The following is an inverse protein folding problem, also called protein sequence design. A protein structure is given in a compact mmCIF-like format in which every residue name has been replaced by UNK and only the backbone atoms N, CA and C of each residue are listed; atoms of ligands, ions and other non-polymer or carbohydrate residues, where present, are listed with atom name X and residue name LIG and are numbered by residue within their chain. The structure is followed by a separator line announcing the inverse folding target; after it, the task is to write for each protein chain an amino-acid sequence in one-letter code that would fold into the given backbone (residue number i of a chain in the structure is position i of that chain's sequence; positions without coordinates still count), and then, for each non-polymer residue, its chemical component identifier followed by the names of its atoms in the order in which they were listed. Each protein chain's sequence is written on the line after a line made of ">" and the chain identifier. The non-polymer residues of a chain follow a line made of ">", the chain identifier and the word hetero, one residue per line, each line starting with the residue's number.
data_IF_120580354347
#
_entry.id   IF_120580354347
#
_cell.length_a   1.000
_cell.length_b   1.000
_cell.length_c   1.000
_cell.angle_alpha   90.00
_cell.angle_beta   90.00
_cell.angle_gamma   90.00
#
_symmetry.space_group_name_H-M   'P 1'
#
loop_
_entity.id
_entity.type
_entity.pdbx_description
1 polymer ?
#
# COMPACT_ATOMS: atom_id res chain seq x y z
N UNK A 1 -39.77 5.08 -23.40
CA UNK A 1 -38.94 4.48 -22.55
C UNK A 1 -38.57 3.56 -24.00
N UNK A 2 -37.43 3.53 -24.15
CA UNK A 2 -36.52 3.27 -25.47
C UNK A 2 -36.24 1.72 -24.65
N UNK A 3 -36.40 0.58 -25.06
CA UNK A 3 -36.06 -0.94 -25.11
C UNK A 3 -34.50 -1.02 -24.85
N UNK A 4 -33.76 -0.96 -23.63
CA UNK A 4 -32.27 -0.57 -23.82
C UNK A 4 -32.49 -2.53 -23.73
N UNK A 5 -31.19 -2.87 -25.03
CA UNK A 5 -30.51 -4.06 -25.49
C UNK A 5 -30.32 -4.58 -23.80
N UNK A 6 -31.29 -5.93 -23.17
CA UNK A 6 -31.17 -6.70 -22.55
C UNK A 6 -29.57 -7.61 -22.58
N UNK A 7 -29.24 -7.51 -23.60
CA UNK A 7 -27.69 -8.54 -23.96
C UNK A 7 -26.42 -7.37 -23.16
N UNK A 8 -27.09 -6.41 -23.12
CA UNK A 8 -25.61 -4.73 -22.67
C UNK A 8 -25.59 -4.96 -21.02
N UNK A 9 -27.01 -4.61 -20.94
CA UNK A 9 -27.57 -5.00 -19.74
C UNK A 9 -26.61 -6.24 -18.48
N UNK A 10 -26.91 -7.55 -19.22
CA UNK A 10 -26.77 -8.88 -18.47
C UNK A 10 -24.95 -8.77 -18.93
N UNK A 11 -24.25 -8.13 -19.74
CA UNK A 11 -22.74 -7.76 -19.99
C UNK A 11 -22.32 -6.92 -18.60
N UNK A 12 -23.21 -5.69 -18.45
CA UNK A 12 -22.08 -4.95 -17.38
C UNK A 12 -22.49 -5.79 -16.28
N UNK A 13 -23.39 -6.67 -15.90
CA UNK A 13 -23.58 -7.54 -14.57
C UNK A 13 -22.48 -8.22 -14.58
N UNK A 14 -22.18 -9.00 -15.61
CA UNK A 14 -21.17 -9.89 -15.58
C UNK A 14 -19.80 -9.53 -15.21
N UNK A 15 -19.48 -8.43 -16.12
CA UNK A 15 -17.87 -7.98 -15.58
C UNK A 15 -18.20 -7.24 -14.43
N UNK A 16 -18.80 -6.51 -13.73
CA UNK A 16 -18.67 -6.01 -12.77
C UNK A 16 -19.07 -7.21 -11.16
N UNK A 17 -19.81 -8.38 -11.55
CA UNK A 17 -19.10 -9.69 -10.64
C UNK A 17 -18.17 -10.13 -10.90
N UNK A 18 -17.46 -10.41 -11.98
CA UNK A 18 -16.45 -10.76 -12.42
C UNK A 18 -15.18 -10.20 -11.46
N UNK A 19 -15.42 -8.38 -11.77
CA UNK A 19 -13.95 -8.09 -10.22
C UNK A 19 -14.75 -8.43 -9.19
N UNK A 20 -15.68 -8.15 -8.56
CA UNK A 20 -16.09 -8.77 -7.40
C UNK A 20 -15.36 -10.07 -6.71
N UNK A 21 -15.69 -11.38 -7.59
CA UNK A 21 -15.32 -12.40 -7.44
C UNK A 21 -13.62 -12.18 -7.55
N UNK A 22 -13.03 -12.11 -8.45
CA UNK A 22 -11.60 -11.54 -8.42
C UNK A 22 -10.65 -11.25 -7.68
N UNK A 23 -11.60 -9.93 -6.74
CA UNK A 23 -11.21 -9.56 -5.35
C UNK A 23 -11.48 -10.48 -4.09
N UNK A 24 -12.58 -10.89 -4.25
CA UNK A 24 -12.93 -12.03 -3.43
C UNK A 24 -11.98 -13.01 -3.11
N UNK A 25 -11.48 -13.66 -4.23
CA UNK A 25 -10.76 -14.61 -4.07
C UNK A 25 -9.34 -14.15 -3.67
N UNK A 26 -8.90 -13.13 -4.21
CA UNK A 26 -7.39 -12.61 -3.63
C UNK A 26 -7.86 -12.06 -2.19
N UNK A 27 -8.74 -11.91 -1.57
CA UNK A 27 -9.02 -11.46 -0.20
C UNK A 27 -8.88 -12.51 0.59
N UNK A 28 -9.60 -13.60 0.12
CA UNK A 28 -9.81 -15.18 0.66
C UNK A 28 -8.50 -15.87 0.92
N UNK A 29 -7.95 -15.66 -0.34
CA UNK A 29 -6.40 -16.37 -0.49
C UNK A 29 -5.22 -15.74 0.51
N UNK A 30 -5.37 -14.35 0.58
CA UNK A 30 -4.55 -13.49 1.50
C UNK A 30 -4.66 -13.90 3.03
N UNK A 31 -6.86 -13.94 3.25
CA UNK A 31 -6.59 -13.57 4.68
C UNK A 31 -6.40 -15.32 5.80
N UNK A 32 -6.77 -16.29 4.37
CA UNK A 32 -6.68 -17.75 4.77
C UNK A 32 -5.95 -18.53 4.76
N UNK A 33 -5.35 -18.04 3.31
CA UNK A 33 -3.99 -19.19 3.11
C UNK A 33 -2.82 -18.64 3.20
N UNK A 34 -2.83 -17.18 3.39
CA UNK A 34 -1.40 -16.60 3.51
C UNK A 34 -0.70 -16.60 2.15
N UNK A 35 -1.38 -16.75 0.86
CA UNK A 35 -0.79 -16.48 -0.22
C UNK A 35 -1.54 -15.83 -0.98
N UNK A 36 -1.01 -15.55 -2.45
CA UNK A 36 -1.56 -14.44 -3.43
C UNK A 36 -1.41 -14.96 -4.60
N UNK A 37 -2.71 -14.65 -5.18
CA UNK A 37 -2.57 -14.60 -6.95
C UNK A 37 -1.46 -14.15 -7.52
N UNK A 38 -1.04 -13.41 -7.23
CA UNK A 38 0.16 -12.46 -7.74
C UNK A 38 1.04 -12.50 -6.97
N UNK A 39 2.66 -13.39 -7.15
CA UNK A 39 3.44 -13.80 -6.19
C UNK A 39 5.03 -12.89 -6.96
N UNK A 40 4.10 -12.03 -7.51
CA UNK A 40 5.56 -10.83 -7.68
C UNK A 40 5.66 -9.65 -7.25
N UNK A 41 6.94 -9.41 -7.01
CA UNK A 41 7.88 -7.96 -6.38
C UNK A 41 7.18 -7.13 -6.46
N UNK A 42 6.34 -6.61 -7.83
CA UNK A 42 5.56 -5.48 -8.04
C UNK A 42 4.43 -5.45 -6.88
N UNK A 43 3.70 -7.34 -6.97
CA UNK A 43 2.21 -6.65 -6.15
C UNK A 43 2.61 -6.50 -4.52
N UNK A 44 3.65 -6.79 -3.79
CA UNK A 44 4.74 -6.96 -3.21
C UNK A 44 4.90 -5.74 -2.34
N UNK A 45 5.63 -4.69 -3.47
CA UNK A 45 5.66 -3.40 -3.13
C UNK A 45 4.58 -2.39 -3.30
N UNK A 46 3.35 -2.67 -4.21
CA UNK A 46 2.17 -2.39 -3.99
C UNK A 46 1.35 -2.46 -2.37
N UNK A 47 1.85 -3.30 -2.14
CA UNK A 47 1.23 -3.72 -0.81
C UNK A 47 1.66 -3.00 0.26
N UNK A 48 2.77 -2.64 0.60
CA UNK A 48 3.97 -2.07 1.41
C UNK A 48 4.17 -1.00 1.29
N UNK A 49 3.56 -0.20 0.26
CA UNK A 49 3.88 1.43 -0.13
C UNK A 49 2.34 2.03 0.21
N UNK A 50 1.46 1.38 0.14
CA UNK A 50 0.48 2.12 0.36
C UNK A 50 0.26 2.34 2.09
N UNK A 51 0.19 3.60 2.46
CA UNK A 51 -0.21 3.91 4.13
C UNK A 51 -1.68 2.74 4.31
N UNK A 52 -2.02 2.61 3.46
CA UNK A 52 -4.10 1.50 3.62
C UNK A 52 -3.36 0.15 3.47
N UNK A 53 -3.00 -0.53 4.44
CA UNK A 53 -2.23 -1.86 4.35
C UNK A 53 -2.89 -2.56 3.32
N UNK A 54 -2.63 -3.57 2.88
CA UNK A 54 -3.31 -4.35 1.33
C UNK A 54 -4.69 -4.87 1.83
N UNK A 55 -5.04 -5.49 3.10
CA UNK A 55 -6.55 -5.80 3.92
C UNK A 55 -7.46 -4.31 3.46
N UNK A 56 -6.74 -3.81 3.29
CA UNK A 56 -8.24 -2.32 3.46
C UNK A 56 -8.54 -1.64 2.36
N UNK A 57 -6.99 -2.14 1.14
CA UNK A 57 -7.35 -1.77 -0.06
C UNK A 57 -8.43 -2.82 -1.22
N UNK A 58 -8.21 -4.08 -0.47
CA UNK A 58 -9.10 -5.46 -0.84
C UNK A 58 -10.67 -4.95 -0.65
N UNK A 59 -10.73 -4.73 0.88
CA UNK A 59 -11.89 -4.84 1.49
C UNK A 59 -13.12 -3.16 0.57
N UNK A 60 -12.09 -2.29 0.58
CA UNK A 60 -12.64 -1.21 -0.40
C UNK A 60 -13.26 -1.37 -1.62
N UNK A 61 -12.30 -2.08 -2.28
CA UNK A 61 -12.76 -2.84 -3.21
C UNK A 61 -13.67 -3.80 -3.43
N UNK A 62 -14.25 -4.53 -2.48
CA UNK A 62 -14.94 -5.22 -2.58
C UNK A 62 -16.33 -4.61 -2.21
N UNK A 63 -16.40 -3.60 -1.64
CA UNK A 63 -17.22 -2.35 -1.20
C UNK A 63 -17.29 -1.36 -2.84
N UNK A 64 -16.71 -1.37 -3.20
CA UNK A 64 -16.46 -0.38 -4.50
C UNK A 64 -17.78 -1.53 -5.46
N UNK A 65 -17.03 -2.69 -6.10
CA UNK A 65 -17.75 -3.52 -7.05
C UNK A 65 -19.46 -4.03 -6.37
N UNK A 66 -19.16 -3.96 -5.44
CA UNK A 66 -21.05 -4.43 -4.38
C UNK A 66 -21.82 -2.74 -4.64
N UNK A 67 -20.97 -1.82 -4.49
CA UNK A 67 -21.66 -1.04 -4.06
C UNK A 67 -22.03 -0.52 -5.94
N UNK A 68 -21.27 -0.86 -7.14
CA UNK A 68 -21.76 -0.54 -8.38
C UNK A 68 -22.58 -1.46 -8.93
N UNK A 69 -22.44 -2.73 -8.51
CA UNK A 69 -23.72 -3.62 -8.99
C UNK A 69 -24.87 -3.86 -8.10
N UNK A 70 -25.16 -3.11 -6.84
CA UNK A 70 -26.34 -2.49 -6.08
C UNK A 70 -27.08 -0.97 -6.83
N UNK A 71 -26.31 -0.22 -7.22
CA UNK A 71 -26.59 1.15 -7.54
C UNK A 71 -27.42 0.82 -9.16
N UNK A 72 -26.59 0.17 -9.85
CA UNK A 72 -27.04 -0.69 -11.31
C UNK A 72 -28.19 -1.26 -10.91
N UNK A 73 -28.54 -2.10 -10.13
CA UNK A 73 -29.70 -2.54 -9.61
C UNK A 73 -30.89 -1.63 -9.52
N UNK A 74 -30.90 -0.85 -8.35
CA UNK A 74 -31.17 0.14 -8.14
C UNK A 74 -32.17 0.89 -9.54
N UNK A 75 -31.01 1.57 -10.34
CA UNK A 75 -31.55 2.11 -11.00
C UNK A 75 -32.30 0.99 -11.62
N UNK A 76 -32.22 -0.15 -12.58
CA UNK A 76 -32.77 -0.41 -13.35
C UNK A 76 -34.06 -1.26 -12.73
N UNK A 77 -35.01 -0.79 -11.83
CA UNK A 77 -35.87 -0.77 -10.62
C UNK A 77 -36.56 -0.19 -10.47
N UNK A 78 -35.67 1.23 -10.62
CA UNK A 78 -36.71 2.47 -9.69
C UNK A 78 -36.32 3.73 -11.10
N UNK A 79 -35.39 3.50 -12.42
CA UNK A 79 -34.95 4.75 -13.55
C UNK A 79 -34.80 5.77 -12.63
N UNK A 80 -34.02 6.15 -11.81
CA UNK A 80 -33.81 7.45 -11.03
C UNK A 80 -32.57 7.87 -11.54
N UNK A 81 -32.86 9.23 -11.48
CA UNK A 81 -31.49 9.78 -12.23
C UNK A 81 -30.50 9.74 -11.05
N UNK A 82 -30.72 10.07 -10.06
CA UNK A 82 -29.57 10.13 -8.41
C UNK A 82 -29.18 8.38 -8.86
N UNK A 83 -29.71 7.64 -8.74
CA UNK A 83 -28.89 6.10 -8.80
C UNK A 83 -27.95 6.04 -10.30
N UNK A 84 -28.40 6.72 -11.51
CA UNK A 84 -27.42 6.99 -12.83
C UNK A 84 -26.25 8.00 -11.69
N UNK A 85 -26.61 8.51 -11.52
CA UNK A 85 -25.53 9.89 -11.58
C UNK A 85 -24.26 9.23 -10.22
N UNK A 86 -24.61 8.73 -9.21
CA UNK A 86 -24.31 8.12 -8.28
C UNK A 86 -23.32 6.70 -8.68
N UNK A 87 -24.05 5.87 -9.72
CA UNK A 87 -23.46 4.76 -10.59
C UNK A 87 -22.15 5.55 -11.50
N UNK A 88 -22.39 6.50 -12.12
CA UNK A 88 -21.30 6.98 -12.67
C UNK A 88 -20.42 7.85 -12.10
N UNK A 89 -20.71 8.40 -10.94
CA UNK A 89 -19.58 9.33 -10.11
C UNK A 89 -18.72 8.17 -9.34
N UNK A 90 -19.31 7.13 -8.76
CA UNK A 90 -18.71 6.31 -8.34
C UNK A 90 -17.74 5.37 -9.07
N UNK A 91 -18.12 4.86 -10.34
CA UNK A 91 -17.46 4.64 -11.17
C UNK A 91 -16.09 4.89 -11.71
N UNK A 92 -16.40 6.40 -12.50
CA UNK A 92 -15.46 7.55 -12.40
C UNK A 92 -14.37 7.81 -11.63
N UNK A 93 -14.51 7.57 -10.28
CA UNK A 93 -13.94 7.75 -9.26
C UNK A 93 -12.83 6.59 -8.52
N UNK A 94 -13.42 5.88 -9.07
CA UNK A 94 -12.83 3.72 -9.05
C UNK A 94 -11.83 4.03 -10.06
N UNK A 95 -12.18 4.60 -11.51
CA UNK A 95 -10.82 4.66 -12.81
C UNK A 95 -10.17 5.37 -12.61
N UNK A 96 -10.12 6.65 -11.81
CA UNK A 96 -9.02 7.27 -11.56
C UNK A 96 -7.97 6.91 -10.62
N UNK A 97 -8.93 6.37 -9.70
CA UNK A 97 -8.43 6.05 -8.35
C UNK A 97 -7.19 4.70 -8.87
N UNK A 98 -8.04 3.46 -9.81
CA UNK A 98 -7.09 2.70 -9.71
C UNK A 98 -5.62 3.35 -11.26
N UNK A 99 -6.00 4.25 -11.85
CA UNK A 99 -5.32 4.51 -12.98
C UNK A 99 -4.25 5.47 -12.42
N UNK A 100 -4.39 6.33 -10.91
CA UNK A 100 -3.72 6.97 -10.42
C UNK A 100 -2.60 5.31 -9.73
N UNK A 101 -2.85 4.99 -9.01
CA UNK A 101 -2.46 3.54 -8.46
C UNK A 101 -1.50 2.85 -9.63
N UNK A 102 -2.14 2.68 -10.60
CA UNK A 102 -1.28 1.73 -11.82
C UNK A 102 -0.12 2.87 -11.72
N UNK A 103 -0.05 4.05 -12.48
CA UNK A 103 0.91 5.53 -12.89
C UNK A 103 1.66 5.13 -11.42
N UNK A 104 1.12 5.57 -10.44
CA UNK A 104 2.46 5.63 -9.22
C UNK A 104 3.60 4.19 -9.07
N UNK A 105 2.63 3.36 -9.40
CA UNK A 105 3.37 1.74 -9.38
C UNK A 105 4.63 1.60 -10.53
N UNK A 106 4.38 2.29 -11.71
CA UNK A 106 4.77 2.49 -13.06
C UNK A 106 6.40 3.00 -12.64
N UNK A 107 5.73 4.87 -12.55
CA UNK A 107 6.91 5.23 -12.07
C UNK A 107 7.94 4.74 -11.22
N UNK A 108 7.35 4.87 -9.89
CA UNK A 108 8.45 4.55 -8.40
C UNK A 108 9.36 3.15 -8.69
N UNK A 109 8.53 2.01 -8.77
CA UNK A 109 8.78 0.81 -8.83
C UNK A 109 9.39 -0.32 -9.91
N UNK A 110 8.73 0.34 -11.12
CA UNK A 110 9.71 -0.42 -12.61
C UNK A 110 8.83 -1.54 -12.49
N UNK A 111 8.52 -2.37 -11.82
CA UNK A 111 7.37 -3.58 -12.20
C UNK A 111 5.85 -3.39 -11.69
N UNK A 112 5.36 -3.99 -13.00
CA UNK A 112 3.77 -4.02 -12.70
C UNK A 112 3.13 -5.10 -12.11
N UNK A 113 1.92 -4.45 -11.19
CA UNK A 113 1.30 -5.18 -10.19
C UNK A 113 0.28 -5.99 -10.97
N UNK A 114 0.63 -6.97 -11.95
CA UNK A 114 -0.17 -7.74 -12.73
C UNK A 114 -1.87 -7.73 -11.87
N UNK A 115 -2.02 -8.13 -10.54
CA UNK A 115 -3.26 -8.20 -10.37
C UNK A 115 -3.91 -6.49 -9.94
N UNK A 116 -3.50 -5.76 -10.01
CA UNK A 116 -4.02 -4.16 -10.02
C UNK A 116 -4.30 -4.30 -11.78
N UNK A 117 -3.74 -4.78 -12.34
CA UNK A 117 -3.60 -4.02 -13.94
C UNK A 117 -5.13 -5.08 -14.68
N UNK A 118 -5.51 -6.08 -13.98
CA UNK A 118 -6.28 -7.04 -14.43
C UNK A 118 -7.63 -6.09 -13.59
N UNK A 119 -7.30 -6.15 -12.48
CA UNK A 119 -8.33 -5.17 -11.57
C UNK A 119 -9.23 -3.92 -12.47
N UNK A 120 -7.85 -2.96 -12.80
CA UNK A 120 -8.39 -1.78 -13.42
C UNK A 120 -8.60 -1.89 -14.97
N UNK A 121 -8.21 -3.40 -15.69
CA UNK A 121 -9.21 -4.08 -16.95
C UNK A 121 -10.43 -4.19 -16.63
N UNK A 122 -11.07 -4.71 -15.88
CA UNK A 122 -11.97 -5.32 -15.37
C UNK A 122 -12.94 -4.00 -15.03
N UNK A 123 -12.48 -3.10 -14.58
CA UNK A 123 -13.48 -2.29 -14.46
C UNK A 123 -13.37 -1.17 -15.48
N UNK A 124 -12.34 -0.68 -15.95
CA UNK A 124 -12.41 -0.21 -17.46
C UNK A 124 -13.30 -0.72 -17.77
N UNK A 125 -13.45 -2.20 -18.53
CA UNK A 125 -14.72 -2.96 -19.50
C UNK A 125 -16.02 -2.59 -19.14
N UNK A 126 -15.76 -2.51 -17.34
CA UNK A 126 -17.84 -2.34 -16.74
C UNK A 126 -17.78 -1.01 -16.76
N UNK A 127 -16.57 0.17 -17.30
CA UNK A 127 -17.32 1.99 -17.16
C UNK A 127 -17.47 1.53 -18.90
N UNK A 128 -16.70 0.76 -19.64
CA UNK A 128 -17.30 1.05 -21.29
C UNK A 128 -18.73 0.29 -21.33
N UNK A 129 -19.00 -0.97 -20.86
CA UNK A 129 -20.73 -1.31 -20.82
C UNK A 129 -21.37 -0.74 -20.40
N UNK A 130 -21.42 -0.21 -18.79
CA UNK A 130 -22.00 0.93 -18.28
C UNK A 130 -22.51 1.96 -19.02
N UNK A 131 -21.10 2.47 -19.73
CA UNK A 131 -21.90 3.81 -20.54
C UNK A 131 -22.30 4.11 -21.57
N UNK A 132 -22.17 2.80 -22.24
CA UNK A 132 -22.90 2.31 -23.70
C UNK A 132 -23.92 1.85 -23.06
N UNK A 133 -24.70 1.37 -22.42
CA UNK A 133 -25.64 0.83 -21.76
C UNK A 133 -26.91 2.31 -21.33
N UNK A 134 -26.23 3.39 -20.98
CA UNK A 134 -26.61 4.82 -20.60
C UNK A 134 -26.30 5.72 -21.91
N UNK A 135 -25.94 5.26 -23.31
CA UNK A 135 -25.70 6.50 -24.15
C UNK A 135 -26.42 6.86 -25.06
N UNK A 136 -27.88 6.51 -24.66
CA UNK A 136 -29.06 7.06 -25.23
C UNK A 136 -30.24 8.11 -24.37
N UNK A 137 -29.12 8.45 -22.86
CA UNK A 137 -29.31 9.42 -22.22
C UNK A 137 -28.57 11.15 -22.14
N UNK A 138 -29.11 11.62 -22.47
CA UNK A 138 -28.37 13.39 -22.18
C UNK A 138 -28.23 13.51 -21.53
N UNK A 139 -26.38 13.55 -21.16
CA UNK A 139 -25.16 13.98 -20.05
C UNK A 139 -25.39 15.24 -20.10
N UNK A 140 -25.71 15.84 -19.09
CA UNK A 140 -26.23 17.03 -18.74
C UNK A 140 -25.01 17.63 -18.46
N UNK A 141 -24.13 19.25 -19.05
CA UNK A 141 -23.42 19.88 -18.68
C UNK A 141 -22.56 19.42 -17.22
N UNK A 142 -23.56 19.75 -16.10
CA UNK A 142 -23.06 19.54 -15.00
C UNK A 142 -22.33 18.13 -14.06
N UNK A 143 -22.61 17.23 -14.72
CA UNK A 143 -22.13 16.24 -15.13
C UNK A 143 -20.91 15.95 -14.81
N UNK A 144 -20.39 16.48 -16.10
CA UNK A 144 -18.67 16.62 -15.89
C UNK A 144 -18.31 17.70 -14.86
N UNK A 145 -18.53 18.29 -14.18
CA UNK A 145 -17.92 19.65 -13.37
C UNK A 145 -18.22 18.33 -12.24
N UNK A 146 -19.26 17.78 -11.28
CA UNK A 146 -19.72 17.09 -10.31
C UNK A 146 -18.17 15.46 -10.69
N UNK A 147 -18.32 15.26 -11.61
CA UNK A 147 -17.29 14.06 -12.07
C UNK A 147 -15.93 14.46 -11.80
N UNK A 148 -15.36 15.74 -12.20
CA UNK A 148 -14.42 16.14 -12.52
C UNK A 148 -14.12 16.66 -10.90
N UNK A 149 -15.10 16.34 -9.78
CA UNK A 149 -14.77 17.16 -8.29
C UNK A 149 -14.32 15.83 -7.71
N UNK A 150 -14.96 14.75 -8.23
CA UNK A 150 -15.13 13.34 -7.55
C UNK A 150 -13.70 12.91 -7.96
N UNK A 151 -13.13 12.84 -9.08
CA UNK A 151 -12.23 12.33 -9.89
C UNK A 151 -10.94 13.24 -9.08
N UNK A 152 -10.73 14.33 -8.85
CA UNK A 152 -9.85 15.10 -7.73
C UNK A 152 -9.78 14.70 -6.84
N UNK A 153 -10.55 14.41 -6.00
CA UNK A 153 -11.16 13.97 -4.68
C UNK A 153 -10.48 12.66 -4.77
N UNK A 154 -10.54 12.09 -5.44
CA UNK A 154 -10.31 10.41 -5.93
C UNK A 154 -8.53 10.55 -5.81
N UNK A 155 -8.50 11.16 -6.71
CA UNK A 155 -7.03 11.62 -7.13
C UNK A 155 -5.99 11.84 -5.48
N UNK A 156 -6.43 13.28 -4.96
CA UNK A 156 -6.28 13.67 -3.67
C UNK A 156 -6.51 12.38 -2.61
N UNK A 157 -6.91 11.43 -2.70
CA UNK A 157 -6.50 10.48 -1.62
C UNK A 157 -5.94 9.05 -2.06
N UNK A 158 -5.92 9.06 -3.16
CA UNK A 158 -5.03 8.57 -3.89
C UNK A 158 -3.20 9.14 -3.42
N UNK A 159 -3.10 10.50 -3.56
CA UNK A 159 -2.05 10.80 -3.30
C UNK A 159 -1.57 11.28 -1.87
N UNK A 160 -2.75 11.18 -0.81
CA UNK A 160 -2.73 10.93 0.49
C UNK A 160 -2.40 9.37 0.74
N UNK A 161 -3.12 8.33 0.31
CA UNK A 161 -2.69 6.72 0.44
C UNK A 161 -1.27 6.99 -0.25
N UNK A 162 -0.34 7.14 -1.38
CA UNK A 162 0.74 7.04 -1.95
C UNK A 162 1.42 7.63 -0.92
N UNK A 163 1.49 8.73 -0.30
CA UNK A 163 2.55 9.87 0.34
C UNK A 163 3.41 8.96 1.08
N UNK A 164 4.88 8.79 1.03
CA UNK A 164 5.34 8.47 2.06
C UNK A 164 5.64 9.14 3.38
N UNK A 165 5.10 8.10 4.41
CA UNK A 165 4.84 8.61 5.80
C UNK A 165 6.46 9.41 6.50
N UNK A 166 6.47 10.53 6.06
CA UNK A 166 7.82 11.11 6.63
C UNK A 166 8.58 10.41 7.48
N UNK A 167 9.73 9.71 7.26
CA UNK A 167 10.68 9.46 7.87
C UNK A 167 10.56 9.82 9.25
N UNK A 168 10.76 11.48 9.09
CA UNK A 168 11.28 12.49 10.35
C UNK A 168 9.61 13.76 10.64
N UNK A 169 8.86 13.26 11.59
CA UNK A 169 8.16 14.57 11.52
C UNK A 169 7.21 13.88 13.00
N UNK A 170 8.30 13.23 14.09
CA UNK A 170 8.03 13.86 15.61
C UNK A 170 8.81 14.40 16.26
N UNK A 171 8.02 16.04 16.43
CA UNK A 171 8.63 16.98 16.67
C UNK A 171 8.68 16.07 18.37
N UNK A 172 9.64 16.62 19.01
CA UNK A 172 9.93 16.35 20.61
C UNK A 172 10.70 14.38 20.88
N UNK A 173 11.67 15.13 21.12
CA UNK A 173 12.52 13.74 21.88
C UNK A 173 13.44 12.62 20.97
N UNK A 174 13.66 13.07 19.66
CA UNK A 174 14.77 12.25 19.25
C UNK A 174 15.90 12.52 19.90
N UNK A 175 16.10 11.51 20.75
CA UNK A 175 17.57 11.56 21.76
C UNK A 175 18.31 10.68 20.72
N UNK A 176 19.26 11.52 19.97
CA UNK A 176 20.50 10.93 19.08
C UNK A 176 20.72 9.47 19.29
N UNK A 177 19.24 8.85 18.83
CA UNK A 177 19.53 7.47 18.48
C UNK A 177 20.51 7.32 16.92
N UNK A 178 21.46 7.05 17.30
CA UNK A 178 23.29 6.93 16.52
C UNK A 178 22.56 5.79 15.67
N UNK A 179 21.85 4.97 16.08
CA UNK A 179 21.36 3.79 14.82
C UNK A 179 19.91 3.68 14.75
N UNK A 180 19.64 3.39 13.28
CA UNK A 180 18.71 3.19 12.69
C UNK A 180 18.73 1.99 11.81
N UNK A 181 17.66 0.89 12.39
CA UNK A 181 17.36 -0.49 11.51
C UNK A 181 16.33 -0.35 10.45
N UNK A 182 16.73 -0.71 9.60
CA UNK A 182 15.68 -0.85 8.14
C UNK A 182 15.38 -2.25 7.89
N UNK A 183 14.17 -2.34 8.21
CA UNK A 183 13.96 -3.89 8.17
C UNK A 183 12.49 -4.03 7.62
N UNK A 184 12.36 -5.46 6.91
CA UNK A 184 10.84 -5.88 6.87
C UNK A 184 10.23 -7.02 7.76
N UNK A 185 9.29 -7.38 7.92
CA UNK A 185 8.58 -7.98 8.45
C UNK A 185 8.85 -9.22 8.33
N UNK A 186 8.87 -9.69 6.73
CA UNK A 186 8.73 -10.85 6.36
C UNK A 186 10.38 -11.35 5.86
N UNK A 187 11.27 -10.82 6.58
CA UNK A 187 12.68 -10.98 6.38
C UNK A 187 13.36 -11.52 7.55
N UNK A 188 13.45 -13.13 7.58
CA UNK A 188 13.96 -13.98 8.29
C UNK A 188 15.28 -13.67 9.44
N UNK A 189 15.96 -12.80 8.33
CA UNK A 189 17.20 -12.26 9.21
C UNK A 189 17.27 -11.06 9.76
N UNK A 190 15.74 -10.05 9.66
CA UNK A 190 15.53 -9.24 10.40
C UNK A 190 14.86 -9.42 11.48
N UNK A 191 14.17 -10.44 11.45
CA UNK A 191 13.55 -10.98 12.80
C UNK A 191 14.44 -11.20 13.82
N UNK A 192 15.47 -12.10 13.53
CA UNK A 192 16.85 -12.05 13.90
C UNK A 192 17.78 -11.13 14.67
N UNK A 193 17.88 -10.40 13.22
CA UNK A 193 19.10 -8.90 14.23
C UNK A 193 18.07 -8.24 15.25
N UNK A 194 16.44 -8.15 15.10
CA UNK A 194 15.05 -7.23 15.74
C UNK A 194 15.57 -7.90 17.62
N UNK A 195 15.64 -9.40 17.33
CA UNK A 195 15.66 -10.50 18.51
C UNK A 195 17.34 -10.34 19.00
N UNK A 196 18.00 -10.41 18.84
CA UNK A 196 19.92 -9.76 19.23
C UNK A 196 19.64 -8.93 19.38
N UNK A 197 19.32 -7.41 19.06
CA UNK A 197 19.26 -6.03 19.75
C UNK A 197 18.95 -6.01 20.73
N UNK A 198 17.44 -6.67 20.98
CA UNK A 198 16.51 -6.71 21.63
C UNK A 198 17.38 -7.30 23.46
N UNK A 199 17.75 -8.48 22.97
CA UNK A 199 18.56 -9.62 23.78
C UNK A 199 19.80 -8.23 24.14
N UNK A 200 20.41 -7.88 23.57
CA UNK A 200 21.46 -6.61 23.54
C UNK A 200 21.34 -5.65 24.52
N UNK A 201 20.25 -5.51 25.06
CA UNK A 201 19.56 -4.55 25.37
C UNK A 201 20.10 -2.83 24.36
N UNK A 202 20.03 -2.90 23.08
CA UNK A 202 20.49 -1.99 22.14
C UNK A 202 18.99 -0.95 22.05
N UNK A 203 19.39 0.20 22.22
CA UNK A 203 18.48 1.36 21.80
C UNK A 203 17.96 1.33 20.01
N UNK A 204 17.94 0.28 19.18
CA UNK A 204 17.56 0.70 17.55
C UNK A 204 16.26 1.43 17.20
N UNK A 205 16.45 2.31 16.48
CA UNK A 205 15.11 2.97 16.02
C UNK A 205 14.59 1.95 14.92
N UNK A 206 13.94 1.85 14.92
CA UNK A 206 13.86 0.29 14.09
C UNK A 206 12.67 0.88 12.74
N UNK A 207 13.06 1.28 11.88
CA UNK A 207 12.19 2.07 10.30
C UNK A 207 11.72 0.64 9.47
N UNK A 208 10.41 0.82 9.40
CA UNK A 208 9.57 -0.68 8.16
C UNK A 208 10.72 0.18 7.26
N UNK A 209 10.80 -0.57 5.76
CA UNK A 209 11.12 -0.66 4.48
C UNK A 209 10.20 0.47 3.80
N UNK A 210 8.77 0.12 4.22
CA UNK A 210 7.61 1.25 4.35
C UNK A 210 8.48 2.45 3.92
N UNK A 211 8.92 3.15 4.88
CA UNK A 211 9.13 4.24 5.56
C UNK A 211 10.52 4.54 4.63
N UNK A 212 11.53 3.82 4.83
CA UNK A 212 12.54 4.03 4.17
C UNK A 212 13.28 4.04 2.61
N UNK A 213 12.30 3.42 2.13
CA UNK A 213 11.97 3.17 0.64
C UNK A 213 12.92 4.21 -0.26
N UNK A 214 12.26 5.26 -0.43
CA UNK A 214 12.67 6.27 -1.08
C UNK A 214 14.61 6.49 -0.65
N UNK A 215 14.71 6.23 0.57
CA UNK A 215 16.40 6.37 1.07
C UNK A 215 16.95 5.14 0.74
N UNK A 216 16.36 3.96 0.52
CA UNK A 216 17.48 2.33 0.41
C UNK A 216 16.82 2.66 -1.34
N UNK A 217 16.24 3.38 -2.41
CA UNK A 217 16.56 3.27 -2.91
C UNK A 217 17.28 4.19 -3.79
N UNK A 218 17.59 5.74 -2.60
CA UNK A 218 18.19 6.28 -3.62
C UNK A 218 19.76 6.24 -3.21
N UNK A 219 19.85 4.63 -1.91
CA UNK A 219 21.11 4.74 -1.44
C UNK A 219 21.71 3.10 -1.91
N UNK A 220 21.25 2.93 -2.90
CA UNK A 220 21.11 1.61 -3.67
C UNK A 220 21.56 0.59 -2.98
N UNK A 221 20.20 0.35 -1.87
CA UNK A 221 20.51 -0.86 -0.83
C UNK A 221 19.98 -1.64 -1.30
N UNK A 222 20.26 -2.93 -1.77
CA UNK A 222 20.41 -4.24 -2.55
C UNK A 222 20.27 -5.72 -1.45
N UNK A 223 20.00 -5.46 -0.21
CA UNK A 223 19.93 -6.52 1.02
C UNK A 223 19.13 -5.80 1.82
N UNK A 224 18.49 -6.49 2.66
CA UNK A 224 17.76 -6.60 4.43
C UNK A 224 18.41 -7.47 5.20
N UNK A 225 18.69 -6.83 6.08
CA UNK A 225 18.75 -5.99 6.83
C UNK A 225 19.66 -4.82 6.64
N UNK A 226 19.59 -3.39 6.87
CA UNK A 226 20.17 -2.26 6.67
C UNK A 226 20.39 -1.45 7.75
N UNK A 227 21.51 -1.45 8.38
CA UNK A 227 21.67 -0.81 9.45
C UNK A 227 22.10 0.67 9.15
N UNK A 228 21.81 1.75 9.56
CA UNK A 228 22.40 3.20 9.14
C UNK A 228 22.77 4.16 10.78
N UNK A 229 24.08 4.18 10.48
CA UNK A 229 24.75 4.60 11.55
C UNK A 229 25.10 6.19 11.28
N UNK A 230 24.62 7.31 12.00
CA UNK A 230 24.90 8.71 12.21
C UNK A 230 26.19 9.11 12.84
N UNK A 231 27.04 8.85 12.54
CA UNK A 231 28.43 9.61 13.11
C UNK A 231 28.73 11.08 12.41
N UNK A 232 29.37 11.69 13.79
CA UNK A 232 29.58 13.25 13.50
C UNK A 232 29.52 13.88 11.96
N UNK A 233 30.41 13.38 11.21
CA UNK A 233 31.02 14.02 10.19
C UNK A 233 29.90 12.61 8.77
N UNK A 234 29.84 11.22 9.13
CA UNK A 234 29.33 10.53 8.22
C UNK A 234 28.42 9.26 8.65
N UNK A 235 27.85 9.00 7.22
CA UNK A 235 26.79 8.00 7.46
C UNK A 235 27.33 6.53 7.19
N UNK A 236 27.47 5.53 8.22
CA UNK A 236 27.78 4.36 7.58
C UNK A 236 26.61 3.32 7.53
N UNK A 237 26.87 2.61 6.73
CA UNK A 237 25.95 1.93 6.14
C UNK A 237 25.99 0.38 5.68
N UNK A 238 25.53 -0.56 6.64
CA UNK A 238 25.49 -1.90 7.07
C UNK A 238 24.66 -2.68 6.25
N UNK A 239 24.85 -3.52 5.40
CA UNK A 239 23.60 -4.12 4.29
C UNK A 239 24.00 -5.82 4.50
N UNK A 240 23.08 -6.63 4.98
CA UNK A 240 22.53 -7.43 4.98
C UNK A 240 23.18 -8.23 6.54
N UNK A 241 22.95 -8.94 6.41
CA UNK A 241 22.62 -9.86 8.02
C UNK A 241 24.12 -10.00 9.26
N UNK A 242 24.93 -10.72 8.49
CA UNK A 242 26.25 -10.78 8.72
C UNK A 242 27.05 -9.34 9.40
N UNK A 243 27.07 -8.10 8.04
CA UNK A 243 27.18 -6.89 8.42
C UNK A 243 26.41 -6.25 9.56
N UNK A 244 25.35 -6.13 9.46
CA UNK A 244 24.50 -5.48 10.84
C UNK A 244 24.75 -6.40 11.98
N UNK A 245 25.17 -8.04 12.90
CA UNK A 245 25.54 -8.37 13.17
C UNK A 245 26.69 -8.41 14.13
N UNK A 246 27.66 -8.39 13.21
CA UNK A 246 28.93 -7.91 13.66
C UNK A 246 28.95 -6.41 14.26
N UNK A 247 28.35 -5.50 13.10
CA UNK A 247 28.32 -4.16 13.68
C UNK A 247 27.76 -3.58 15.70
N UNK A 248 26.44 -4.51 15.54
CA UNK A 248 25.50 -4.84 16.82
C UNK A 248 26.93 -5.24 18.09
N UNK A 249 27.37 -6.42 17.78
CA UNK A 249 28.33 -6.93 18.84
C UNK A 249 29.64 -6.13 18.94
N UNK A 250 30.15 -5.18 17.77
CA UNK A 250 31.20 -4.38 18.44
C UNK A 250 30.24 -3.40 19.63
N UNK A 251 29.60 -2.83 19.25
CA UNK A 251 28.63 -1.62 19.83
C UNK A 251 28.68 -1.88 21.59
N UNK A 252 28.58 -3.16 21.40
CA UNK A 252 28.24 -3.98 23.02
C UNK A 252 29.51 -4.08 23.80
N UNK A 253 31.05 -4.51 22.88
CA UNK A 253 32.26 -4.78 23.09
C UNK A 253 32.72 -3.21 23.67
N UNK A 254 32.50 -1.96 22.76
CA UNK A 254 32.89 -0.64 23.35
C UNK A 254 32.09 -0.38 24.54
N UNK A 255 30.89 -0.63 24.84
CA UNK A 255 29.61 0.18 25.58
C UNK A 255 29.27 -1.10 26.39
N UNK A 256 30.07 -2.12 27.16
CA UNK A 256 29.72 -3.21 28.39
C UNK A 256 28.74 -2.85 29.29
N UNK A 257 29.21 -1.28 29.79
CA UNK A 257 27.61 -0.70 30.83
C UNK A 257 26.46 -0.01 30.48
N UNK A 258 25.87 -1.39 30.20
CA UNK A 258 23.95 -0.63 30.10
C UNK A 258 23.98 -1.14 31.32
N UNK A 259 23.99 -0.19 32.43
CA UNK A 259 23.55 -0.48 33.81
C UNK A 259 22.19 -1.58 34.02
N UNK A 260 22.61 -2.91 35.14
CA UNK A 260 21.48 -3.68 35.35
C UNK A 260 21.00 -2.86 36.66
N UNK A 261 19.80 -2.43 37.22
CA UNK A 261 19.31 -1.78 37.92
C UNK A 261 19.12 -2.49 39.17
N UNK A 262 19.87 -3.65 39.10
CA UNK A 262 19.64 -4.29 40.22
C UNK A 262 20.78 -4.78 41.33
N UNK A 263 22.06 -4.57 41.53
CA UNK A 263 23.26 -5.13 42.38
C UNK A 263 24.44 -4.18 42.11
N UNK A 264 24.46 -3.31 43.27
CA UNK A 264 25.56 -2.66 43.29
C UNK A 264 27.03 -3.45 43.44
N UNK A 265 27.36 -3.05 42.29
CA UNK A 265 29.00 -4.21 41.85
C UNK A 265 29.94 -2.87 41.41
N UNK A 266 31.73 -2.98 41.97
CA UNK A 266 32.14 -2.27 42.08
C UNK A 266 32.59 -2.77 39.97
N UNK A 267 33.03 -1.84 39.46
CA UNK A 267 33.62 -1.98 38.25
C UNK A 267 35.60 -2.25 38.56
N UNK A 268 35.63 -3.83 38.92
CA UNK A 268 37.52 -4.09 38.87
C UNK A 268 37.94 -3.54 37.53
N UNK A 269 38.74 -2.73 37.41
CA UNK A 269 39.69 -2.59 35.88
C UNK A 269 41.15 -2.99 35.62
N UNK A 270 41.50 -4.25 34.75
CA UNK A 270 42.61 -4.64 34.15
C UNK A 270 43.21 -3.62 33.71
#
# INVERSE_FOLDING_TARGET
>A
MKRKSPFILKLSYFILILGLLFVGIEYILKNYYKTSICPTSGCFIASELLLLGKNYLLILALLFYTALIFLLFLYQKTGGSLFKNLLLYLLTAGLIGDAYLIFFLFINIAEPCWFCLIVFFITLAGAISVLVYLRDEPITSPHFLVALTFGMFSLALGFYISSPSPIISKEGNVKKANLILIYSQHCPACKEVIAESERLGLKLEKVSLNQAYPLVKALNLKSLPCLLEFKEDKIEIYTGFEAVKNRLNLEKKQNPCVENPQEGGLCAIP
#
